data_IF_824203727120
#
_entry.id   IF_824203727120
#
_cell.length_a   1.000
_cell.length_b   1.000
_cell.length_c   1.000
_cell.angle_alpha   90.00
_cell.angle_beta   90.00
_cell.angle_gamma   90.00
#
_symmetry.space_group_name_H-M   'P 1'
#
loop_
_entity.id
_entity.type
_entity.pdbx_description
1 polymer ?
#
# COMPACT_ATOMS: atom_id res chain seq x y z
N UNK A 1 23.09 -14.30 4.59
CA UNK A 1 22.90 -13.11 3.86
C UNK A 1 22.03 -12.57 4.68
N UNK A 2 22.23 -10.91 4.74
CA UNK A 2 21.21 -10.19 5.75
C UNK A 2 19.99 -9.47 4.52
N UNK A 3 19.23 -10.37 4.71
CA UNK A 3 17.94 -10.35 3.84
C UNK A 3 16.88 -9.43 4.78
N UNK A 4 16.43 -9.46 6.20
CA UNK A 4 15.63 -8.37 7.34
C UNK A 4 15.81 -7.09 7.17
N UNK A 5 17.06 -6.73 6.74
CA UNK A 5 17.52 -5.02 7.15
C UNK A 5 16.99 -4.75 5.75
N UNK A 6 17.07 -5.30 4.67
CA UNK A 6 16.53 -4.52 3.84
C UNK A 6 15.19 -4.56 3.23
N UNK A 7 14.23 -5.37 3.62
CA UNK A 7 12.71 -5.51 3.22
C UNK A 7 12.43 -4.45 4.42
N UNK A 8 12.37 -4.94 5.84
CA UNK A 8 11.50 -4.39 6.55
C UNK A 8 12.11 -2.29 6.33
N UNK A 9 13.60 -2.32 5.53
CA UNK A 9 13.73 -0.69 5.45
C UNK A 9 13.16 -0.33 4.32
N UNK A 10 13.02 -1.59 2.98
CA UNK A 10 11.83 -1.28 1.97
C UNK A 10 10.26 -0.71 2.36
N UNK A 11 9.71 -1.48 2.84
CA UNK A 11 8.73 -1.56 3.30
C UNK A 11 8.63 -0.40 4.03
N UNK A 12 9.08 -0.30 4.90
CA UNK A 12 8.96 1.51 5.42
C UNK A 12 8.99 2.45 4.69
N UNK A 13 9.81 2.67 3.64
CA UNK A 13 10.61 3.64 2.62
C UNK A 13 8.76 3.50 2.08
N UNK A 14 8.57 2.66 1.17
CA UNK A 14 7.47 2.26 0.31
C UNK A 14 6.10 2.70 1.23
N UNK A 15 5.65 2.66 2.56
CA UNK A 15 4.87 3.26 3.04
C UNK A 15 4.52 4.72 3.56
N UNK A 16 5.79 5.41 3.74
CA UNK A 16 5.96 6.69 3.81
C UNK A 16 5.96 7.54 2.37
N UNK A 17 6.45 6.82 1.29
CA UNK A 17 6.02 7.42 0.18
C UNK A 17 4.70 7.14 -0.45
N UNK A 18 4.33 6.25 0.38
CA UNK A 18 2.51 6.18 0.05
C UNK A 18 1.99 7.19 0.67
N UNK A 19 2.23 7.01 1.93
CA UNK A 19 1.54 8.29 2.69
C UNK A 19 1.61 10.11 2.19
N UNK A 20 3.00 9.97 1.54
CA UNK A 20 2.72 11.44 1.03
C UNK A 20 2.19 11.47 -0.21
N UNK A 21 2.72 10.60 -1.04
CA UNK A 21 1.78 10.51 -2.55
C UNK A 21 0.16 10.81 -2.27
N UNK A 22 -0.07 9.93 -1.54
CA UNK A 22 -1.70 9.79 -0.94
C UNK A 22 -2.07 10.96 -0.41
N UNK A 23 -1.48 11.72 0.45
CA UNK A 23 -1.58 13.09 0.87
C UNK A 23 -2.00 14.54 -0.10
N UNK A 24 -0.58 14.15 -1.97
CA UNK A 24 -0.40 15.21 -2.50
C UNK A 24 -2.09 14.90 -3.44
N UNK A 25 -2.01 13.42 -3.72
CA UNK A 25 -3.54 13.36 -4.35
C UNK A 25 -4.67 13.20 -3.98
N UNK A 26 -5.13 13.09 -1.89
CA UNK A 26 -5.89 13.64 -1.53
C UNK A 26 -5.95 15.11 -1.61
N UNK A 27 -5.35 16.07 -1.41
CA UNK A 27 -5.51 17.66 -1.85
C UNK A 27 -5.62 17.89 -2.76
N UNK A 28 -4.69 17.49 -4.46
CA UNK A 28 -5.35 17.66 -5.15
C UNK A 28 -6.84 17.09 -5.74
N UNK A 29 -7.16 16.14 -5.29
CA UNK A 29 -8.44 15.76 -5.14
C UNK A 29 -9.51 16.57 -4.62
N UNK A 30 -9.42 17.03 -3.34
CA UNK A 30 -10.38 17.76 -2.81
C UNK A 30 -10.38 19.37 -3.10
N UNK A 31 -9.05 20.18 -4.16
CA UNK A 31 -9.26 21.04 -4.87
C UNK A 31 -9.80 21.23 -5.62
N UNK A 32 -9.82 20.55 -6.87
CA UNK A 32 -10.29 19.89 -7.59
C UNK A 32 -11.46 19.66 -8.17
N UNK A 33 -11.82 18.62 -7.10
CA UNK A 33 -13.44 18.36 -7.25
C UNK A 33 -14.25 18.48 -6.16
N UNK A 34 -14.01 17.84 -4.89
CA UNK A 34 -14.80 17.93 -3.77
C UNK A 34 -14.10 17.10 -2.77
N UNK A 35 -14.21 17.30 -1.30
CA UNK A 35 -14.19 17.11 0.07
C UNK A 35 -14.24 15.33 -0.21
N UNK A 36 -15.04 15.44 -0.77
CA UNK A 36 -15.43 13.47 -0.95
C UNK A 36 -14.32 12.76 -1.61
N UNK A 37 -14.12 13.46 -2.75
CA UNK A 37 -12.75 12.68 -3.74
C UNK A 37 -11.54 12.37 -2.81
N UNK A 38 -11.33 13.87 -2.28
CA UNK A 38 -9.72 13.44 -1.31
C UNK A 38 -10.03 12.73 -0.44
N UNK A 39 -11.08 12.63 0.53
CA UNK A 39 -11.43 11.71 1.55
C UNK A 39 -10.75 9.82 1.01
N UNK A 40 -12.01 9.94 0.15
CA UNK A 40 -11.74 8.60 -1.21
C UNK A 40 -10.31 8.09 -1.10
N UNK A 41 -9.59 9.09 -1.80
CA UNK A 41 -8.08 8.99 -1.75
C UNK A 41 -7.36 8.90 -0.94
N UNK A 42 -7.60 9.83 0.73
CA UNK A 42 -7.20 9.28 1.98
C UNK A 42 -7.38 7.92 2.43
N UNK A 43 -8.72 7.22 2.22
CA UNK A 43 -9.36 6.15 2.44
C UNK A 43 -8.53 4.89 1.97
N UNK A 44 -8.28 4.97 0.68
CA UNK A 44 -7.53 4.29 -0.17
C UNK A 44 -6.13 4.54 -0.13
N UNK A 45 -4.95 5.05 0.09
CA UNK A 45 -3.96 5.38 0.94
C UNK A 45 -3.81 4.65 2.22
N UNK A 46 -4.75 4.74 3.31
CA UNK A 46 -4.95 4.62 4.29
C UNK A 46 -4.82 2.89 4.42
N UNK A 47 -5.94 2.39 3.37
CA UNK A 47 -5.94 0.86 3.36
C UNK A 47 -4.79 0.13 2.81
N UNK A 48 -4.07 0.79 1.85
CA UNK A 48 -2.43 0.47 1.59
C UNK A 48 -1.55 1.01 2.38
N UNK A 49 -1.37 1.26 3.50
CA UNK A 49 -0.25 2.14 4.52
C UNK A 49 -0.94 0.78 5.47
N UNK A 50 -1.82 0.61 5.61
CA UNK A 50 -2.08 -0.54 7.16
C UNK A 50 -1.84 -1.92 6.69
N UNK A 51 -2.40 -2.40 5.10
CA UNK A 51 -1.67 -3.48 4.65
C UNK A 51 -0.38 -3.45 4.61
N UNK A 52 0.15 -2.55 4.16
CA UNK A 52 1.79 -3.06 4.45
C UNK A 52 2.36 -2.91 5.53
N UNK A 53 2.01 -2.13 6.47
CA UNK A 53 2.40 -2.14 7.62
C UNK A 53 1.92 -3.84 8.58
N UNK A 54 0.67 -4.27 8.26
CA UNK A 54 0.16 -5.41 8.46
C UNK A 54 0.97 -6.35 8.24
N UNK A 55 1.72 -6.67 7.19
CA UNK A 55 2.40 -7.75 6.49
C UNK A 55 4.11 -7.26 7.27
N UNK A 56 4.26 -5.99 7.18
CA UNK A 56 5.72 -5.58 8.11
C UNK A 56 5.65 -6.40 9.39
N UNK A 57 4.51 -6.27 10.15
CA UNK A 57 4.65 -6.68 11.41
C UNK A 57 4.33 -8.18 11.52
N UNK A 58 3.85 -8.71 10.54
CA UNK A 58 3.52 -10.57 10.05
C UNK A 58 5.05 -11.04 9.87
N UNK A 59 6.05 -10.20 9.22
CA UNK A 59 6.94 -10.65 8.84
C UNK A 59 7.70 -10.52 9.82
N UNK A 60 8.25 -9.53 10.57
CA UNK A 60 8.74 -9.27 12.20
C UNK A 60 8.39 -10.71 13.07
N UNK A 61 7.20 -10.69 13.35
CA UNK A 61 6.25 -11.76 14.08
C UNK A 61 6.96 -13.51 13.65
N UNK A 62 7.38 -13.46 12.39
CA UNK A 62 7.87 -14.49 11.70
C UNK A 62 9.48 -15.00 11.68
N UNK A 63 9.83 -13.53 11.65
CA UNK A 63 11.58 -13.16 11.81
C UNK A 63 12.02 -13.91 13.59
N UNK A 64 11.20 -13.26 14.63
CA UNK A 64 11.40 -13.75 15.58
C UNK A 64 10.68 -15.20 15.65
N UNK A 65 10.67 -15.78 15.24
CA UNK A 65 10.08 -17.10 15.23
C UNK A 65 10.82 -18.25 14.46
N UNK A 66 12.05 -17.62 13.95
CA UNK A 66 13.00 -18.74 13.18
C UNK A 66 12.63 -19.14 12.16
N UNK A 67 11.19 -18.97 11.73
CA UNK A 67 10.61 -19.37 10.37
C UNK A 67 11.57 -19.56 9.55
N UNK A 68 11.61 -20.72 8.14
CA UNK A 68 12.47 -20.73 7.00
C UNK A 68 12.03 -19.53 6.28
N UNK A 69 13.07 -18.67 5.42
CA UNK A 69 12.21 -17.67 4.47
C UNK A 69 11.92 -17.73 3.24
N UNK A 70 11.49 -19.77 3.01
CA UNK A 70 10.64 -19.85 1.72
C UNK A 70 9.44 -19.67 2.25
N UNK A 71 9.07 -20.31 3.50
CA UNK A 71 8.19 -20.48 4.36
C UNK A 71 7.07 -18.86 4.89
N UNK A 72 8.42 -17.69 4.78
CA UNK A 72 7.50 -16.32 4.85
C UNK A 72 7.10 -15.82 3.53
N UNK A 73 8.27 -15.99 2.78
CA UNK A 73 7.92 -15.60 1.37
C UNK A 73 6.65 -16.07 0.35
N UNK A 74 6.59 -17.30 1.00
CA UNK A 74 5.36 -17.96 0.20
C UNK A 74 3.76 -17.67 1.01
N UNK A 75 3.47 -17.63 2.35
CA UNK A 75 2.85 -16.80 2.79
C UNK A 75 2.69 -15.01 2.53
N UNK A 76 3.49 -14.49 2.39
CA UNK A 76 3.79 -12.77 1.79
C UNK A 76 2.83 -13.49 0.59
N UNK A 77 3.32 -13.88 -0.51
CA UNK A 77 2.24 -14.10 -1.91
C UNK A 77 1.01 -14.36 -2.00
N UNK A 78 0.75 -15.58 -0.82
CA UNK A 78 -0.46 -15.42 -0.36
C UNK A 78 -1.41 -14.65 -0.03
N UNK A 79 -0.85 -13.46 0.92
CA UNK A 79 -1.37 -12.61 1.39
C UNK A 79 -1.13 -11.39 0.32
N UNK A 80 -0.31 -11.12 -0.58
CA UNK A 80 -0.41 -10.52 -1.25
C UNK A 80 -1.91 -10.65 -2.55
N UNK A 81 -1.67 -12.09 -2.62
CA UNK A 81 -3.40 -12.17 -3.47
C UNK A 81 -4.19 -11.83 -2.56
N UNK A 82 -4.45 -12.14 -0.97
CA UNK A 82 -5.61 -11.54 -0.39
C UNK A 82 -6.05 -10.06 -0.44
N UNK A 83 -4.81 -9.35 -0.70
CA UNK A 83 -5.05 -7.59 -0.97
C UNK A 83 -6.16 -7.44 -1.88
N UNK A 84 -5.95 -8.23 -3.30
CA UNK A 84 -6.96 -8.07 -4.29
C UNK A 84 -8.57 -8.33 -3.58
N UNK A 85 -8.98 -9.92 -2.67
CA UNK A 85 -9.96 -9.41 -2.12
C UNK A 85 -10.53 -8.02 -1.40
N UNK A 86 -9.12 -8.15 -0.39
CA UNK A 86 -9.78 -7.16 0.20
C UNK A 86 -10.21 -5.76 -0.42
N UNK A 87 -9.30 -5.70 -1.39
CA UNK A 87 -9.70 -3.76 -1.78
C UNK A 87 -10.65 -4.39 -2.34
N UNK A 88 -11.09 -5.40 -2.69
CA UNK A 88 -12.55 -5.77 -3.63
C UNK A 88 -13.48 -5.02 -2.19
N UNK A 89 -13.63 -5.80 -1.57
CA UNK A 89 -14.43 -5.77 -0.31
C UNK A 89 -14.16 -4.74 0.36
N UNK A 90 -13.18 -3.29 0.65
CA UNK A 90 -13.14 -2.64 0.62
C UNK A 90 -13.73 -0.95 -0.43
N UNK A 91 -13.74 -1.45 -1.88
CA UNK A 91 -14.46 -1.01 -2.96
C UNK A 91 -15.99 -1.31 -2.36
N UNK A 92 -16.55 -2.24 -2.38
CA UNK A 92 -17.85 -2.61 -1.70
C UNK A 92 -18.60 -1.94 -0.75
N UNK A 93 -17.63 -1.68 0.44
CA UNK A 93 -17.30 -0.76 1.35
C UNK A 93 -17.63 0.62 1.17
N UNK A 94 -16.76 1.10 0.28
CA UNK A 94 -16.64 2.25 -0.04
C UNK A 94 -18.30 3.03 -0.94
N UNK A 95 -18.70 2.32 -1.51
CA UNK A 95 -19.86 2.44 -2.35
C UNK A 95 -21.31 2.17 -1.19
N UNK A 96 -21.02 1.93 -0.38
CA UNK A 96 -22.25 2.55 0.91
C UNK A 96 -21.58 3.61 1.87
N UNK A 97 -20.64 4.49 1.60
CA UNK A 97 -20.54 5.50 1.94
C UNK A 97 -20.73 6.48 1.41
N UNK A 98 -20.78 8.06 1.40
CA UNK A 98 -20.61 9.14 0.80
C UNK A 98 -19.19 9.59 0.07
N UNK A 99 -18.30 8.64 -0.12
CA UNK A 99 -17.21 8.64 -0.33
C UNK A 99 -17.15 8.27 -1.94
N UNK A 100 -16.12 9.14 -2.80
CA UNK A 100 -16.62 8.92 -4.16
C UNK A 100 -15.46 7.64 -4.39
N UNK A 101 -16.07 6.34 -5.07
CA UNK A 101 -15.53 5.69 -5.71
C UNK A 101 -14.08 6.17 -6.69
N UNK A 102 -13.97 6.97 -7.17
CA UNK A 102 -13.02 7.24 -8.51
C UNK A 102 -11.49 8.10 -7.28
N UNK A 103 -11.89 8.68 -6.45
CA UNK A 103 -11.13 9.08 -5.31
C UNK A 103 -10.34 8.17 -4.21
N UNK A 104 -11.41 7.00 -4.26
CA UNK A 104 -10.80 5.58 -3.38
C UNK A 104 -10.30 4.67 -4.66
N UNK A 105 -10.49 4.61 -5.69
CA UNK A 105 -9.43 4.02 -6.81
C UNK A 105 -7.90 4.89 -6.97
N UNK A 106 -8.17 5.69 -6.94
CA UNK A 106 -6.80 7.13 -7.18
C UNK A 106 -5.88 6.71 -5.92
N UNK A 107 -6.38 6.37 -4.98
CA UNK A 107 -5.92 6.41 -3.54
C UNK A 107 -5.11 4.55 -3.06
N UNK A 108 -5.60 3.66 -4.46
CA UNK A 108 -5.16 2.38 -4.39
C UNK A 108 -4.24 2.25 -5.48
N UNK A 109 -4.25 3.11 -6.48
CA UNK A 109 -3.34 2.94 -7.22
C UNK A 109 -2.04 3.97 -7.29
N UNK A 110 -2.29 4.56 -5.90
CA UNK A 110 -0.89 5.48 -5.67
C UNK A 110 0.23 4.61 -4.96
N UNK A 111 -0.35 3.49 -4.79
CA UNK A 111 1.09 2.36 -4.19
C UNK A 111 1.59 1.67 -5.46
N UNK A 112 0.91 1.36 -6.23
CA UNK A 112 1.15 0.63 -7.60
C UNK A 112 2.43 1.63 -8.49
N UNK A 113 1.60 2.88 -8.76
CA UNK A 113 2.33 4.20 -9.52
C UNK A 113 3.77 4.21 -8.52
N UNK A 114 3.22 4.30 -7.64
CA UNK A 114 4.96 4.57 -6.73
C UNK A 114 6.08 3.29 -6.68
N UNK A 115 5.48 2.02 -6.65
CA UNK A 115 6.13 1.43 -7.04
C UNK A 115 6.95 0.64 -8.05
N UNK A 116 6.32 1.21 -9.39
CA UNK A 116 6.68 1.36 -10.79
C UNK A 116 7.27 2.34 -10.62
N UNK A 117 7.60 3.35 -10.04
CA UNK A 117 8.56 4.63 -10.04
C UNK A 117 9.92 3.80 -8.89
N UNK A 118 9.60 3.64 -8.48
CA UNK A 118 10.91 3.09 -7.47
C UNK A 118 11.69 1.81 -8.43
N UNK A 119 11.33 1.60 -9.13
CA UNK A 119 11.62 0.69 -9.94
C UNK A 119 12.45 1.17 -11.10
N UNK A 120 11.84 1.77 -12.02
CA UNK A 120 11.89 2.61 -13.01
C UNK A 120 12.98 3.54 -12.38
N UNK A 121 13.44 4.17 -11.05
CA UNK A 121 14.62 4.80 -10.68
C UNK A 121 15.62 4.10 -10.24
N UNK A 122 15.77 2.98 -10.19
CA UNK A 122 16.61 1.70 -9.66
C UNK A 122 16.87 1.47 -10.78
N UNK A 123 16.29 1.27 -12.53
CA UNK A 123 16.42 1.14 -13.42
C UNK A 123 17.68 1.65 -14.49
N UNK A 124 16.92 2.81 -13.88
CA UNK A 124 17.81 4.55 -15.05
C UNK A 124 19.37 4.91 -13.83
N UNK A 125 19.69 4.40 -12.43
CA UNK A 125 20.35 4.20 -11.74
C UNK A 125 21.16 3.07 -12.12
N UNK A 126 21.09 1.87 -12.70
CA UNK A 126 22.13 1.58 -12.86
C UNK A 126 22.71 1.22 -14.58
#
# INVERSE_FOLDING_TARGET
MKYDQTFARFARRMIRQTAIAAGIFAMAGTMYWNWQVGAGVVAGGLFQILFLSFLLAKEQQWERQEKDPVFISQRLSLFAMCRLVLQILTCVAVVFTPLNIFGYLVGLLTLTLMTLVDRVVKLIKE
#
